data_IF_380873161326
#
_entry.id   IF_380873161326
#
_cell.length_a   1.000
_cell.length_b   1.000
_cell.length_c   1.000
_cell.angle_alpha   90.00
_cell.angle_beta   90.00
_cell.angle_gamma   90.00
#
_symmetry.space_group_name_H-M   'P 1'
#
loop_
_entity.id
_entity.type
_entity.pdbx_description
1 polymer ?
#
# COMPACT_ATOMS: atom_id res chain seq x y z
N UNK A 1 8.75 -16.43 8.60
CA UNK A 1 8.07 -17.68 8.19
C UNK A 1 8.03 -18.03 6.66
N UNK A 2 9.30 -18.51 5.80
CA UNK A 2 9.31 -18.12 4.58
C UNK A 2 8.43 -19.05 3.53
N UNK A 3 7.62 -18.45 3.02
CA UNK A 3 6.92 -19.15 1.84
C UNK A 3 7.58 -20.36 1.04
N UNK A 4 7.82 -21.33 1.64
CA UNK A 4 8.74 -22.49 0.34
C UNK A 4 7.52 -22.64 -0.70
N UNK A 5 8.13 -21.84 -1.82
CA UNK A 5 7.65 -22.07 -3.40
C UNK A 5 8.67 -23.02 -3.56
N UNK A 6 8.69 -23.73 -4.83
CA UNK A 6 9.72 -24.03 -5.92
C UNK A 6 9.99 -23.18 -6.59
N UNK A 7 11.05 -23.04 -7.67
CA UNK A 7 11.08 -21.93 -8.74
C UNK A 7 10.24 -22.38 -9.69
N UNK A 8 9.43 -23.27 -10.26
CA UNK A 8 8.31 -23.72 -11.16
C UNK A 8 6.71 -22.48 -10.38
N UNK A 9 6.95 -22.73 -9.52
CA UNK A 9 5.31 -22.28 -8.56
C UNK A 9 5.82 -20.54 -8.60
N UNK A 10 7.15 -20.44 -7.81
CA UNK A 10 7.66 -18.68 -8.05
C UNK A 10 7.61 -17.80 -9.04
N UNK A 11 8.06 -18.84 -10.79
CA UNK A 11 7.87 -18.47 -11.77
C UNK A 11 6.12 -17.95 -12.18
N UNK A 12 5.22 -18.87 -11.72
CA UNK A 12 3.86 -18.46 -12.14
C UNK A 12 3.22 -17.80 -11.37
N UNK A 13 3.76 -16.74 -10.44
CA UNK A 13 2.89 -16.02 -9.86
C UNK A 13 2.33 -14.85 -10.75
N UNK A 14 1.43 -13.99 -10.26
CA UNK A 14 1.33 -12.85 -10.96
C UNK A 14 2.57 -11.90 -10.47
N UNK A 15 2.96 -10.58 -11.01
CA UNK A 15 3.72 -9.91 -10.26
C UNK A 15 3.95 -9.18 -9.18
N UNK A 16 2.99 -8.66 -8.57
CA UNK A 16 2.78 -8.37 -7.21
C UNK A 16 3.01 -9.54 -6.28
N UNK A 17 2.55 -10.37 -6.43
CA UNK A 17 2.74 -11.72 -5.64
C UNK A 17 4.15 -12.14 -5.53
N UNK A 18 4.73 -12.19 -7.05
CA UNK A 18 6.42 -12.08 -6.54
C UNK A 18 7.17 -10.85 -5.95
N UNK A 19 6.46 -9.32 -5.82
CA UNK A 19 7.43 -9.13 -5.13
C UNK A 19 7.14 -8.89 -3.74
N UNK A 20 5.79 -9.41 -3.41
CA UNK A 20 5.30 -9.67 -2.04
C UNK A 20 6.15 -10.34 -1.07
N UNK A 21 6.38 -11.58 -1.99
CA UNK A 21 6.97 -12.66 -1.43
C UNK A 21 8.80 -12.23 -1.44
N UNK A 22 9.09 -12.03 -2.11
CA UNK A 22 10.74 -11.08 -1.77
C UNK A 22 10.73 -9.55 -1.20
N UNK A 23 9.32 -9.25 -0.97
CA UNK A 23 9.19 -8.33 0.44
C UNK A 23 9.43 -9.17 1.90
N UNK A 24 8.34 -10.27 1.71
CA UNK A 24 8.69 -10.99 3.17
C UNK A 24 10.15 -11.73 3.26
N UNK A 25 10.79 -12.13 2.43
CA UNK A 25 12.39 -12.67 2.42
C UNK A 25 12.94 -11.64 3.08
N UNK A 26 13.23 -10.32 2.32
CA UNK A 26 13.67 -8.94 2.62
C UNK A 26 13.43 -8.42 4.20
N UNK A 27 12.62 -8.83 4.72
CA UNK A 27 12.23 -8.71 6.09
C UNK A 27 12.66 -9.86 6.48
N UNK A 28 12.41 -10.76 6.33
CA UNK A 28 12.82 -11.83 7.70
C UNK A 28 14.45 -11.68 7.82
N UNK A 29 15.29 -11.63 6.34
CA UNK A 29 17.12 -11.65 6.78
C UNK A 29 16.99 -9.25 7.20
N UNK A 30 16.11 -9.10 7.60
CA UNK A 30 16.08 -7.75 7.96
C UNK A 30 16.70 -6.92 7.17
N UNK A 31 16.59 -7.09 5.62
CA UNK A 31 16.61 -5.89 4.79
C UNK A 31 16.30 -5.01 4.37
N UNK A 32 16.02 -3.90 5.33
CA UNK A 32 14.98 -2.87 5.05
C UNK A 32 14.88 -2.24 4.30
N UNK A 33 16.16 -1.45 3.37
CA UNK A 33 16.23 -0.78 2.18
C UNK A 33 15.47 -1.93 1.26
N UNK A 34 15.76 -3.16 1.05
CA UNK A 34 15.16 -4.21 -0.04
C UNK A 34 13.56 -3.95 -0.15
N UNK A 35 13.21 -4.58 1.49
CA UNK A 35 11.79 -4.18 1.80
C UNK A 35 11.41 -2.79 1.15
N UNK A 36 11.58 -2.22 1.27
CA UNK A 36 10.87 -0.61 0.91
C UNK A 36 11.20 -0.27 -0.66
N UNK A 37 12.02 -0.76 -1.29
CA UNK A 37 12.86 -0.81 -2.35
C UNK A 37 10.89 -1.32 -3.38
N UNK A 38 11.25 -2.88 -2.98
CA UNK A 38 10.23 -3.38 -3.11
C UNK A 38 8.76 -2.71 -3.23
N UNK A 39 8.85 -2.51 -1.93
CA UNK A 39 7.02 -1.76 -1.69
C UNK A 39 6.75 -0.83 -2.75
N UNK A 40 7.77 0.14 -2.77
CA UNK A 40 7.58 1.26 -4.03
C UNK A 40 7.11 0.47 -5.94
N UNK A 41 7.36 -0.70 -5.86
CA UNK A 41 7.31 -1.20 -7.09
C UNK A 41 5.91 -1.87 -7.08
N UNK A 42 5.19 -2.08 -6.02
CA UNK A 42 3.68 -2.72 -6.15
C UNK A 42 2.78 -1.78 -6.84
N UNK A 43 2.12 -2.58 -7.30
CA UNK A 43 0.66 -1.54 -7.73
C UNK A 43 -0.25 -2.32 -6.41
N UNK A 44 -0.77 -0.36 -5.50
CA UNK A 44 -1.06 -1.03 -4.91
C UNK A 44 -2.54 -0.63 -4.85
N UNK A 45 -3.70 -1.53 -4.83
CA UNK A 45 -5.14 -1.15 -4.93
C UNK A 45 -5.09 0.53 -4.35
N UNK A 46 -6.24 1.55 -5.34
CA UNK A 46 -6.21 2.75 -4.53
C UNK A 46 -7.13 2.68 -3.55
N UNK A 47 -8.00 1.50 -2.61
CA UNK A 47 -8.81 1.80 -1.61
C UNK A 47 -7.75 1.76 -0.23
N UNK A 48 -6.61 0.30 -0.86
CA UNK A 48 -5.64 0.39 0.58
C UNK A 48 -4.58 1.58 0.51
N UNK A 49 -4.50 2.06 -0.63
CA UNK A 49 -3.87 3.23 -0.40
C UNK A 49 -4.40 4.25 0.38
N UNK A 50 -5.93 4.39 0.26
CA UNK A 50 -6.31 5.47 0.91
C UNK A 50 -6.55 4.51 2.32
N UNK A 51 -6.80 3.99 2.91
CA UNK A 51 -6.71 3.15 4.25
C UNK A 51 -5.12 3.62 4.58
N UNK A 52 -4.22 3.85 3.75
CA UNK A 52 -2.92 3.61 4.67
C UNK A 52 -2.92 5.35 4.67
N UNK A 53 -3.17 6.34 3.84
CA UNK A 53 -3.66 7.88 4.30
C UNK A 53 -4.26 8.39 5.12
N UNK A 54 -4.91 7.55 5.84
CA UNK A 54 -6.17 7.52 6.81
C UNK A 54 -5.72 7.14 8.01
N UNK A 55 -4.96 6.08 8.05
CA UNK A 55 -4.53 5.36 9.32
C UNK A 55 -4.08 5.83 10.41
N UNK A 56 -3.36 7.47 10.30
CA UNK A 56 -2.46 7.80 11.01
C UNK A 56 -2.50 8.93 10.59
N UNK A 57 -2.40 10.25 11.75
CA UNK A 57 -1.51 11.60 10.49
C UNK A 57 -0.02 11.31 9.89
N UNK A 58 0.14 12.36 9.24
CA UNK A 58 1.01 11.85 8.11
C UNK A 58 0.90 10.99 6.84
N UNK A 59 -0.33 10.17 6.99
CA UNK A 59 -0.18 9.01 6.21
C UNK A 59 -0.40 9.33 4.59
N UNK A 60 -0.25 10.48 4.19
CA UNK A 60 0.05 10.89 2.83
C UNK A 60 1.25 11.18 2.76
N UNK A 61 2.13 11.59 3.39
CA UNK A 61 3.78 12.26 3.81
C UNK A 61 4.43 10.73 3.56
N UNK A 62 4.00 9.84 3.70
CA UNK A 62 4.34 8.27 4.48
C UNK A 62 4.16 7.38 2.93
N UNK A 63 3.26 8.07 2.42
CA UNK A 63 3.06 7.25 1.03
C UNK A 63 3.80 7.93 -0.20
N UNK A 64 4.46 9.43 0.04
CA UNK A 64 5.05 10.16 -0.76
C UNK A 64 6.43 9.55 -0.38
N UNK A 65 7.11 9.69 0.64
CA UNK A 65 8.03 9.52 1.45
C UNK A 65 8.82 7.81 0.99
N UNK A 66 8.04 6.66 0.67
CA UNK A 66 8.30 5.70 0.47
C UNK A 66 7.25 5.34 -1.28
N UNK A 67 7.93 6.46 -1.85
CA UNK A 67 7.86 6.64 -3.52
C UNK A 67 6.84 5.51 -3.97
N UNK A 68 5.18 5.20 -3.17
CA UNK A 68 4.47 4.23 -3.71
C UNK A 68 3.45 4.83 -4.84
N UNK A 69 3.66 3.96 -6.13
CA UNK A 69 2.80 4.02 -7.13
C UNK A 69 1.10 4.29 -6.65
N UNK A 70 1.28 5.28 -7.03
CA UNK A 70 -0.65 6.22 -7.05
C UNK A 70 -1.43 6.48 -7.87
N UNK A 71 -0.84 5.33 -8.84
CA UNK A 71 -1.84 5.65 -10.29
C UNK A 71 -3.25 4.63 -10.13
N UNK A 72 -3.90 4.12 -10.04
CA UNK A 72 -4.80 3.67 -9.48
C UNK A 72 -5.89 4.75 -8.55
N UNK A 73 -4.99 4.83 -7.61
CA UNK A 73 -5.75 6.14 -6.56
C UNK A 73 -5.73 7.23 -7.30
N UNK A 74 -5.29 7.72 -8.18
CA UNK A 74 -4.80 9.06 -9.30
C UNK A 74 -6.29 8.73 -9.72
N UNK A 75 -6.25 7.33 -10.25
CA UNK A 75 -7.55 7.48 -11.33
C UNK A 75 -8.84 7.41 -11.08
N UNK A 76 -8.66 6.74 -9.34
CA UNK A 76 -9.93 7.16 -8.58
C UNK A 76 -10.45 8.04 -8.05
N UNK A 77 -9.72 8.71 -6.69
CA UNK A 77 -9.85 9.63 -6.21
C UNK A 77 -9.19 11.21 -6.99
N UNK A 78 -8.99 10.95 -8.01
CA UNK A 78 -8.65 12.26 -8.76
C UNK A 78 -7.16 12.57 -8.73
N UNK A 79 -6.14 13.46 -9.37
CA UNK A 79 -5.35 13.76 -9.25
C UNK A 79 -5.16 14.60 -7.91
N UNK A 80 -4.06 14.60 -6.45
CA UNK A 80 -4.13 15.21 -5.71
C UNK A 80 -4.73 15.04 -4.48
N UNK A 81 -5.05 13.29 -4.90
CA UNK A 81 -6.25 12.67 -3.72
C UNK A 81 -5.37 13.02 -2.30
N UNK A 82 -3.84 12.69 -2.33
CA UNK A 82 -2.82 13.27 -0.73
C UNK A 82 -2.99 14.21 -0.46
N UNK A 83 -3.63 15.26 -0.96
CA UNK A 83 -3.65 16.43 0.07
C UNK A 83 -5.29 16.78 0.24
N UNK A 84 -6.38 15.99 -0.20
CA UNK A 84 -7.56 16.18 0.39
C UNK A 84 -7.56 15.80 1.41
N UNK A 85 -7.97 16.92 2.41
CA UNK A 85 -7.96 16.67 3.74
C UNK A 85 -9.79 16.48 4.37
N UNK A 86 -11.04 16.85 3.67
CA UNK A 86 -11.94 17.01 4.00
C UNK A 86 -12.33 15.15 4.16
N UNK A 87 -11.88 14.29 3.42
CA UNK A 87 -12.22 12.84 3.27
C UNK A 87 -12.08 12.29 4.84
N UNK A 88 -11.11 12.71 5.89
CA UNK A 88 -11.70 12.45 7.10
C UNK A 88 -12.54 13.11 7.98
N UNK A 89 -13.38 13.87 7.67
CA UNK A 89 -13.97 14.57 7.92
C UNK A 89 -15.84 13.65 7.33
N UNK A 90 -15.59 13.38 6.08
CA UNK A 90 -16.84 12.78 5.55
C UNK A 90 -17.21 10.90 6.26
N UNK A 91 -15.63 10.83 6.49
CA UNK A 91 -15.30 9.19 6.66
C UNK A 91 -15.66 9.11 8.63
N UNK A 92 -15.44 10.06 8.96
CA UNK A 92 -15.80 9.98 10.68
C UNK A 92 -17.20 10.65 10.86
N UNK A 93 -17.88 11.05 9.55
CA UNK A 93 -18.99 11.30 9.71
C UNK A 93 -20.16 9.96 9.28
N UNK A 94 -19.49 9.03 8.41
CA UNK A 94 -20.30 7.55 8.36
C UNK A 94 -19.80 6.78 9.07
N UNK A 95 -18.83 6.70 10.15
CA UNK A 95 -18.42 6.08 11.26
C UNK A 95 -19.15 6.30 12.63
N UNK A 96 -19.60 8.07 12.88
CA UNK A 96 -20.42 8.36 13.68
C UNK A 96 -22.04 8.39 13.19
N UNK A 97 -22.40 8.22 11.80
CA UNK A 97 -23.55 7.98 11.33
C UNK A 97 -24.26 6.04 11.31
N UNK A 98 -23.19 5.17 11.58
CA UNK A 98 -23.53 3.48 11.54
C UNK A 98 -22.91 3.08 12.84
N UNK A 99 -23.42 4.36 13.78
CA UNK A 99 -23.69 3.74 15.16
C UNK A 99 -25.16 3.87 15.92
N UNK A 100 -25.86 4.19 15.23
CA UNK A 100 -27.27 4.03 15.80
C UNK A 100 -27.76 2.95 15.60
#
# INVERSE_FOLDING_TARGET
>A
MALELTTEQRAALPRNSKIVVAMWEAKDRGDTEEYYRLLSELDIPAHTLMAIKCAKAGGADWIRARNLRTRQADEKYGPGWLDQTEEKEELAQRHAAGRR
#
